data_IF_101505367818
#
_entry.id   IF_101505367818
#
_cell.length_a   1.000
_cell.length_b   1.000
_cell.length_c   1.000
_cell.angle_alpha   90.00
_cell.angle_beta   90.00
_cell.angle_gamma   90.00
#
_symmetry.space_group_name_H-M   'P 1'
#
loop_
_entity.id
_entity.type
_entity.pdbx_description
1 polymer ?
#
# COMPACT_ATOMS: atom_id res chain seq x y z
N UNK A 1 9.75 -14.96 -9.19
CA UNK A 1 10.51 -13.71 -9.06
C UNK A 1 11.75 -14.03 -9.59
N UNK A 2 12.66 -13.96 -8.15
CA UNK A 2 13.81 -14.65 -8.38
C UNK A 2 14.39 -15.71 -8.90
N UNK A 3 13.88 -16.55 -9.45
CA UNK A 3 14.14 -17.76 -10.19
C UNK A 3 13.37 -17.05 -11.71
N UNK A 4 12.91 -16.84 -11.75
CA UNK A 4 12.38 -16.34 -13.61
C UNK A 4 12.91 -15.12 -14.13
N UNK A 5 13.45 -14.21 -13.20
CA UNK A 5 13.86 -13.13 -13.56
C UNK A 5 12.41 -11.66 -14.57
N UNK A 6 11.46 -12.53 -14.39
CA UNK A 6 10.13 -11.86 -15.57
C UNK A 6 8.76 -11.34 -14.60
N UNK A 7 8.99 -10.04 -14.79
CA UNK A 7 8.34 -8.91 -14.09
C UNK A 7 6.72 -9.39 -14.68
N UNK A 8 6.28 -10.83 -15.10
CA UNK A 8 5.09 -10.92 -15.70
C UNK A 8 4.09 -10.89 -14.89
N UNK A 9 3.23 -10.28 -14.74
CA UNK A 9 2.13 -10.16 -13.63
C UNK A 9 2.32 -9.11 -12.78
N UNK A 10 2.75 -7.91 -12.60
CA UNK A 10 2.76 -6.80 -11.71
C UNK A 10 2.68 -5.56 -12.64
N UNK A 11 2.31 -4.63 -11.98
CA UNK A 11 1.89 -3.40 -12.91
C UNK A 11 3.06 -2.18 -12.69
N UNK A 12 4.23 -1.57 -13.39
CA UNK A 12 5.00 -1.02 -12.52
C UNK A 12 4.07 0.19 -12.02
N UNK A 13 2.64 0.81 -12.89
CA UNK A 13 2.16 1.87 -11.86
C UNK A 13 1.56 1.70 -10.41
N UNK A 14 1.41 0.24 -10.15
CA UNK A 14 1.11 -0.20 -8.67
C UNK A 14 2.50 -0.04 -7.97
N UNK A 15 3.99 -0.23 -8.40
CA UNK A 15 4.99 0.01 -8.15
C UNK A 15 5.29 1.71 -7.75
N UNK A 16 4.71 2.08 -8.60
CA UNK A 16 4.93 4.14 -8.39
C UNK A 16 3.96 4.71 -7.29
N UNK A 17 2.51 4.05 -6.90
CA UNK A 17 2.04 4.21 -6.61
C UNK A 17 1.89 4.12 -5.41
N UNK A 18 2.94 2.42 -5.04
CA UNK A 18 2.97 1.89 -3.77
C UNK A 18 4.74 3.19 -3.10
N UNK A 19 5.38 3.55 -3.97
CA UNK A 19 6.60 4.43 -3.92
C UNK A 19 5.96 5.64 -3.46
N UNK A 20 4.56 6.50 -4.18
CA UNK A 20 4.35 7.38 -3.64
C UNK A 20 3.79 7.80 -2.10
N UNK A 21 2.94 6.67 -2.04
CA UNK A 21 2.37 6.47 -0.50
C UNK A 21 3.52 6.43 0.45
N UNK A 22 4.00 5.45 -0.04
CA UNK A 22 5.41 5.46 1.36
C UNK A 22 6.11 6.66 1.47
N UNK A 23 6.29 7.22 0.60
CA UNK A 23 6.85 8.48 0.60
C UNK A 23 6.34 9.58 1.45
N UNK A 24 4.96 9.28 0.72
CA UNK A 24 3.85 10.66 1.62
C UNK A 24 3.43 10.14 2.87
N UNK A 25 3.82 8.91 3.26
CA UNK A 25 3.29 8.54 4.55
C UNK A 25 4.57 9.17 5.64
N UNK A 26 5.80 8.67 5.18
CA UNK A 26 6.90 9.20 5.50
C UNK A 26 6.87 10.46 5.81
N UNK A 27 7.05 11.15 4.88
CA UNK A 27 6.92 12.61 5.08
C UNK A 27 5.93 12.90 5.90
N UNK A 28 4.89 12.28 5.87
CA UNK A 28 4.33 12.91 7.03
C UNK A 28 4.56 12.35 8.30
N UNK A 29 5.13 11.44 8.89
CA UNK A 29 5.77 11.21 9.97
C UNK A 29 6.73 12.07 10.92
N UNK A 30 7.91 12.63 9.39
CA UNK A 30 8.44 13.47 9.67
C UNK A 30 7.89 15.06 10.20
N UNK A 31 7.14 15.03 9.52
CA UNK A 31 6.18 16.34 9.78
C UNK A 31 5.51 16.83 10.98
N UNK A 32 4.75 15.35 11.28
CA UNK A 32 4.16 15.45 12.86
C UNK A 32 5.22 14.87 14.00
N UNK A 33 6.68 14.42 13.38
CA UNK A 33 7.24 14.25 14.37
C UNK A 33 7.29 12.84 15.17
N UNK A 34 6.42 12.23 14.59
CA UNK A 34 6.06 10.77 15.13
C UNK A 34 6.92 9.59 14.70
N UNK A 35 7.74 9.44 15.73
CA UNK A 35 8.71 7.94 15.64
C UNK A 35 8.31 6.91 14.86
N UNK A 36 6.77 6.36 15.61
CA UNK A 36 6.32 5.12 15.30
C UNK A 36 5.52 5.29 13.61
N UNK A 37 5.00 6.58 13.18
CA UNK A 37 4.99 6.81 12.05
C UNK A 37 6.49 6.31 10.82
N UNK A 38 7.69 6.97 11.55
CA UNK A 38 8.82 7.60 10.41
C UNK A 38 9.66 5.88 10.96
N UNK A 39 8.75 5.06 11.98
CA UNK A 39 10.08 3.80 11.64
C UNK A 39 8.88 2.80 10.75
N UNK A 40 7.79 2.83 11.02
CA UNK A 40 6.55 2.06 9.84
C UNK A 40 6.79 2.61 8.75
N UNK A 41 6.62 3.83 7.87
CA UNK A 41 6.70 3.70 7.01
C UNK A 41 8.09 4.15 6.54
N UNK A 42 9.05 4.58 6.88
CA UNK A 42 10.66 4.62 7.20
C UNK A 42 10.83 3.08 5.88
N UNK A 43 10.26 2.04 6.85
CA UNK A 43 10.50 0.59 6.47
C UNK A 43 10.06 0.17 5.22
N UNK A 44 8.85 0.67 4.50
CA UNK A 44 8.41 0.55 3.38
C UNK A 44 9.09 1.61 2.28
N UNK A 45 9.79 2.61 2.91
CA UNK A 45 10.05 3.20 1.91
C UNK A 45 11.58 2.53 1.42
N UNK A 46 12.51 2.19 2.33
CA UNK A 46 13.53 1.06 2.40
C UNK A 46 13.25 -0.41 1.26
N UNK A 47 11.95 -0.78 1.79
CA UNK A 47 11.55 -2.17 0.72
C UNK A 47 11.18 -2.04 -0.76
N UNK A 48 10.51 -0.98 -0.57
CA UNK A 48 9.41 -0.31 -2.08
C UNK A 48 10.02 -0.02 -2.68
N UNK A 49 11.25 1.19 -2.58
CA UNK A 49 12.12 1.75 -3.73
C UNK A 49 13.22 0.51 -4.25
N UNK A 50 13.90 0.75 -3.89
CA UNK A 50 14.44 -0.97 -4.40
C UNK A 50 13.51 -1.75 -4.95
N UNK A 51 12.39 -2.37 -4.88
CA UNK A 51 11.71 -3.11 -5.28
C UNK A 51 10.99 -2.56 -6.97
N UNK A 52 10.87 -1.06 -6.78
CA UNK A 52 10.30 -0.18 -7.94
C UNK A 52 11.41 -0.02 -8.55
N UNK A 53 13.08 0.06 -7.95
CA UNK A 53 13.47 -0.33 -9.10
C UNK A 53 14.23 -1.53 -9.63
N UNK A 54 14.00 -2.58 -8.87
CA UNK A 54 14.24 -3.65 -9.30
C UNK A 54 12.92 -4.14 -10.93
N UNK A 55 11.93 -3.68 -10.04
CA UNK A 55 11.15 -3.96 -11.49
C UNK A 55 11.25 -2.96 -12.55
N UNK A 56 11.77 -1.79 -12.97
CA UNK A 56 12.69 -1.06 -13.77
C UNK A 56 13.53 -1.84 -14.33
N UNK A 57 14.32 -2.78 -13.95
CA UNK A 57 15.45 -3.43 -14.66
C UNK A 57 15.75 -3.63 -15.95
N UNK A 58 14.62 -3.61 -16.86
CA UNK A 58 14.66 -4.21 -18.47
C UNK A 58 14.21 -2.99 -19.42
N UNK A 59 14.33 -1.63 -18.50
CA UNK A 59 13.68 -0.41 -19.02
C UNK A 59 15.05 0.09 -19.29
N UNK A 60 14.97 1.42 -20.11
CA UNK A 60 16.54 2.12 -20.69
C UNK A 60 16.98 2.81 -19.14
N UNK A 61 18.48 3.03 -19.26
CA UNK A 61 18.95 3.60 -17.90
C UNK A 61 18.64 5.19 -18.20
N UNK A 62 18.03 6.18 -18.68
CA UNK A 62 16.71 7.40 -18.53
C UNK A 62 15.98 7.28 -17.74
N UNK A 63 15.24 6.28 -18.32
CA UNK A 63 13.86 6.09 -17.35
C UNK A 63 14.20 5.64 -15.92
N UNK A 64 15.20 4.61 -15.58
CA UNK A 64 16.12 4.49 -14.58
C UNK A 64 16.01 5.67 -13.59
N UNK A 65 16.59 6.20 -14.30
CA UNK A 65 17.36 7.84 -13.84
C UNK A 65 16.05 8.55 -13.71
N UNK A 66 15.14 8.69 -14.42
CA UNK A 66 14.27 9.48 -14.28
C UNK A 66 13.14 9.05 -13.02
N UNK A 67 13.12 7.85 -12.77
CA UNK A 67 12.36 7.67 -11.54
C UNK A 67 12.87 7.74 -10.29
N UNK A 68 14.40 7.48 -10.25
CA UNK A 68 15.43 7.70 -8.90
C UNK A 68 15.25 9.35 -8.52
N UNK A 69 15.83 9.91 -9.36
CA UNK A 69 15.08 11.64 -9.88
C UNK A 69 14.16 12.21 -9.32
N UNK A 70 12.68 11.30 -9.55
CA UNK A 70 11.72 11.71 -9.43
C UNK A 70 11.05 11.26 -8.29
N UNK A 71 11.45 10.40 -7.49
CA UNK A 71 11.50 9.59 -6.47
C UNK A 71 12.10 10.96 -5.21
N UNK A 72 13.18 10.85 -5.53
CA UNK A 72 14.37 11.96 -4.61
C UNK A 72 13.32 14.03 -4.95
N UNK A 73 12.75 13.77 -5.60
CA UNK A 73 12.39 15.46 -5.81
C UNK A 73 11.22 14.99 -4.81
N UNK A 74 10.16 14.06 -5.16
CA UNK A 74 8.91 13.90 -5.01
C UNK A 74 9.03 13.83 -3.05
N UNK A 75 9.81 13.07 -2.53
CA UNK A 75 10.40 13.08 -1.04
C UNK A 75 10.52 14.52 -0.34
N UNK A 76 11.53 14.52 -1.11
CA UNK A 76 11.89 16.76 -0.65
C UNK A 76 10.84 17.56 -0.81
N UNK A 77 10.22 17.37 -1.91
CA UNK A 77 8.72 18.07 -2.53
C UNK A 77 7.75 18.03 -1.00
N UNK A 78 7.11 16.71 -0.93
CA UNK A 78 6.48 16.54 0.22
C UNK A 78 7.02 16.89 1.97
N UNK A 79 8.19 16.56 2.22
CA UNK A 79 9.04 17.40 3.46
C UNK A 79 8.37 18.33 3.73
N UNK A 80 8.81 18.97 2.39
CA UNK A 80 9.00 20.53 2.54
C UNK A 80 7.13 21.22 2.67
N UNK A 81 6.93 20.32 2.03
CA UNK A 81 4.88 20.65 2.28
C UNK A 81 4.50 20.63 3.76
N UNK A 82 4.99 19.30 4.13
CA UNK A 82 5.04 19.38 5.39
C UNK A 82 5.30 20.48 6.65
N UNK A 83 6.20 21.25 6.07
CA UNK A 83 6.93 21.95 6.58
C UNK A 83 5.89 23.28 7.04
N UNK A 84 4.91 23.15 5.63
CA UNK A 84 3.62 24.46 5.53
C UNK A 84 2.86 24.53 6.14
N UNK A 85 2.42 22.85 6.16
CA UNK A 85 1.08 22.09 6.93
C UNK A 85 1.66 20.63 6.87
N UNK A 86 1.42 20.00 8.42
CA UNK A 86 2.25 18.65 8.67
C UNK A 86 1.12 17.92 8.20
N UNK A 87 -0.45 18.37 8.00
CA UNK A 87 -1.21 16.92 7.08
C UNK A 87 -1.41 16.75 5.58
N UNK A 88 -0.71 18.26 4.93
CA UNK A 88 -0.33 17.79 3.45
C UNK A 88 0.33 16.36 2.90
N UNK A 89 1.65 16.08 3.53
CA UNK A 89 1.86 15.13 3.05
C UNK A 89 0.69 13.54 3.67
N UNK A 90 0.07 13.36 4.68
CA UNK A 90 -1.26 12.90 4.96
C UNK A 90 -2.37 12.65 3.58
N UNK A 91 -2.47 13.89 3.50
CA UNK A 91 -3.72 13.97 2.07
C UNK A 91 -3.18 13.29 1.02
N UNK A 92 -2.00 13.42 0.49
CA UNK A 92 -1.27 13.14 -0.56
C UNK A 92 -1.31 11.44 -0.24
N UNK A 93 -0.94 11.32 0.79
CA UNK A 93 -0.53 9.71 1.33
C UNK A 93 -2.12 8.49 0.75
N UNK A 94 -3.02 9.15 1.11
CA UNK A 94 -4.38 8.45 1.28
C UNK A 94 -5.15 8.25 0.08
N UNK A 95 -5.44 9.22 -0.54
CA UNK A 95 -5.15 8.50 -2.16
C UNK A 95 -4.76 7.50 -2.61
N UNK A 96 -3.54 7.61 -2.66
CA UNK A 96 -2.12 6.73 -3.46
C UNK A 96 -2.19 5.30 -2.26
N UNK A 97 -2.83 5.49 -1.09
CA UNK A 97 -2.81 4.13 -0.39
C UNK A 97 -4.08 3.19 -0.83
N UNK A 98 -5.29 4.07 -1.46
CA UNK A 98 -6.45 3.67 -1.74
C UNK A 98 -6.45 3.42 -3.38
N UNK A 99 -5.59 3.87 -3.94
CA UNK A 99 -5.89 3.45 -5.37
C UNK A 99 -5.11 2.44 -5.68
N UNK A 100 -4.13 1.84 -4.99
CA UNK A 100 -3.27 0.88 -5.14
C UNK A 100 -4.16 -0.26 -4.85
N UNK A 101 -4.68 -0.04 -3.93
CA UNK A 101 -5.64 -1.15 -3.02
C UNK A 101 -6.74 -1.88 -3.80
N UNK A 102 -7.28 -0.72 -4.39
CA UNK A 102 -8.36 -0.61 -5.27
C UNK A 102 -8.70 -1.81 -6.56
N UNK A 103 -7.51 -2.14 -6.96
CA UNK A 103 -7.72 -3.56 -8.46
C UNK A 103 -8.00 -4.85 -7.09
N UNK A 104 -7.44 -4.82 -6.09
CA UNK A 104 -7.44 -6.26 -5.76
C UNK A 104 -8.73 -6.02 -4.64
N UNK A 105 -9.11 -5.29 -3.76
CA UNK A 105 -10.52 -4.99 -3.63
C UNK A 105 -11.76 -5.24 -4.45
N UNK A 106 -11.78 -4.42 -5.47
CA UNK A 106 -12.88 -4.91 -6.82
C UNK A 106 -12.82 -6.15 -7.09
N UNK A 107 -11.33 -7.10 -7.10
CA UNK A 107 -10.60 -8.38 -7.47
C UNK A 107 -11.85 -8.84 -6.53
N UNK A 108 -11.65 -8.66 -4.85
CA UNK A 108 -11.91 -9.79 -4.15
C UNK A 108 -13.69 -9.42 -3.54
N UNK A 109 -13.95 -8.17 -4.02
CA UNK A 109 -15.56 -8.51 -4.08
C UNK A 109 -15.94 -8.61 -4.84
N UNK A 110 -15.35 -9.19 -5.93
CA UNK A 110 -15.94 -9.61 -7.55
C UNK A 110 -16.26 -11.01 -7.62
N UNK A 111 -15.10 -11.85 -6.81
CA UNK A 111 -15.13 -13.19 -7.25
C UNK A 111 -14.87 -14.19 -6.44
N UNK A 112 -15.05 -13.38 -4.56
CA UNK A 112 -14.53 -13.76 -3.49
C UNK A 112 -13.17 -14.60 -3.50
N UNK A 113 -13.30 -16.14 -3.25
CA UNK A 113 -12.25 -16.86 -2.71
C UNK A 113 -11.45 -17.81 -4.08
N UNK A 114 -9.89 -17.32 -4.26
CA UNK A 114 -9.44 -17.34 -5.53
C UNK A 114 -7.84 -17.81 -5.48
N UNK A 115 -7.50 -18.63 -6.20
CA UNK A 115 -6.31 -18.62 -5.87
C UNK A 115 -4.83 -16.71 -5.88
N UNK A 116 -4.19 -17.01 -5.03
CA UNK A 116 -3.59 -16.03 -4.46
C UNK A 116 -4.07 -14.83 -3.69
N UNK A 117 -5.86 -15.04 -3.30
CA UNK A 117 -6.17 -14.23 -2.36
C UNK A 117 -6.46 -14.84 -1.18
N UNK A 118 -5.75 -15.02 -0.12
CA UNK A 118 -6.01 -15.30 1.57
C UNK A 118 -7.17 -14.72 2.53
N UNK A 119 -7.87 -14.94 2.82
CA UNK A 119 -8.77 -14.47 3.95
C UNK A 119 -8.19 -13.92 5.06
N UNK A 120 -7.03 -14.40 5.63
CA UNK A 120 -6.28 -14.45 6.63
C UNK A 120 -5.51 -13.04 6.60
N UNK A 121 -4.87 -13.00 5.44
CA UNK A 121 -4.13 -11.97 5.07
C UNK A 121 -5.11 -10.48 5.22
N UNK A 122 -6.55 -10.64 4.52
CA UNK A 122 -7.01 -9.61 4.48
C UNK A 122 -7.21 -9.52 6.01
N UNK A 123 -7.95 -9.91 6.68
CA UNK A 123 -8.07 -10.33 8.06
C UNK A 123 -7.00 -9.54 8.86
N UNK A 124 -5.46 -9.80 8.78
CA UNK A 124 -4.56 -8.93 9.31
C UNK A 124 -4.10 -7.62 8.69
N UNK A 125 -4.78 -7.52 7.50
CA UNK A 125 -4.56 -5.90 7.03
C UNK A 125 -5.66 -5.02 7.49
N UNK A 126 -6.76 -5.95 7.66
CA UNK A 126 -8.12 -5.04 8.63
C UNK A 126 -7.82 -4.58 9.75
N UNK A 127 -7.06 -5.46 10.90
CA UNK A 127 -6.53 -5.50 11.93
C UNK A 127 -5.58 -4.89 12.13
N UNK A 128 -4.55 -4.39 11.62
CA UNK A 128 -3.66 -3.16 11.28
C UNK A 128 -3.94 -1.84 11.12
N UNK A 129 -5.34 -2.17 10.02
CA UNK A 129 -5.81 -0.90 9.72
C UNK A 129 -6.52 -0.30 11.10
N UNK A 130 -7.32 -1.34 11.98
CA UNK A 130 -7.76 -0.41 13.00
C UNK A 130 -6.90 -0.79 14.10
N UNK A 131 -5.75 -0.89 14.36
CA UNK A 131 -4.76 -0.41 15.18
C UNK A 131 -4.36 0.83 14.47
N UNK A 132 -4.15 0.78 13.24
CA UNK A 132 -3.64 2.56 13.24
C UNK A 132 -5.18 3.35 12.97
N UNK A 133 -5.55 2.90 12.54
CA UNK A 133 -7.13 4.23 13.28
C UNK A 133 -7.01 4.30 15.00
N UNK A 134 -6.74 3.53 15.86
CA UNK A 134 -7.00 3.50 17.34
C UNK A 134 -6.03 4.66 17.99
N UNK A 135 -4.52 4.59 16.73
CA UNK A 135 -3.35 5.02 17.08
C UNK A 135 -3.50 6.55 16.70
N UNK A 136 -4.39 6.69 15.52
CA UNK A 136 -4.35 7.53 15.14
C UNK A 136 -5.69 8.85 15.81
N UNK A 137 -6.74 8.04 16.43
CA UNK A 137 -7.39 8.76 17.48
C UNK A 137 -6.19 9.17 18.42
N UNK A 138 -5.87 8.30 19.25
CA UNK A 138 -5.19 8.56 20.24
C UNK A 138 -3.89 9.84 20.08
N UNK A 139 -3.12 9.71 18.98
CA UNK A 139 -2.42 10.70 18.62
C UNK A 139 -3.26 12.06 18.19
N UNK A 140 -4.42 12.14 17.77
CA UNK A 140 -5.03 12.68 17.13
C UNK A 140 -4.36 13.56 15.79
N UNK A 141 -4.05 12.41 15.12
CA UNK A 141 -3.78 12.53 13.94
C UNK A 141 -4.49 12.38 12.73
N UNK A 142 -5.40 13.51 12.32
CA UNK A 142 -6.69 13.22 11.58
C UNK A 142 -6.59 12.49 10.01
N UNK A 143 -5.19 12.65 9.22
CA UNK A 143 -5.15 11.69 8.04
C UNK A 143 -5.18 10.36 8.05
N UNK A 144 -4.79 10.03 9.39
CA UNK A 144 -4.36 8.47 9.83
C UNK A 144 -5.42 7.87 10.00
N UNK A 145 -6.00 8.65 10.88
CA UNK A 145 -7.77 8.72 10.99
C UNK A 145 -8.67 8.42 9.90
N UNK A 146 -8.46 9.29 9.13
CA UNK A 146 -9.30 9.07 7.84
C UNK A 146 -9.11 7.81 6.92
N UNK A 147 -7.71 7.63 6.65
CA UNK A 147 -7.28 6.56 6.28
C UNK A 147 -7.41 5.24 6.38
N UNK A 148 -6.92 4.90 7.92
CA UNK A 148 -7.47 3.69 8.79
C UNK A 148 -8.44 3.33 8.91
N UNK A 149 -9.59 4.52 8.93
CA UNK A 149 -10.77 4.11 8.95
C UNK A 149 -11.46 3.53 7.59
N UNK A 150 -10.83 3.94 6.36
CA UNK A 150 -11.44 3.80 5.17
C UNK A 150 -11.05 2.43 4.98
N UNK A 151 -9.85 1.85 5.44
CA UNK A 151 -8.48 1.07 5.17
C UNK A 151 -9.44 -0.09 6.10
N UNK A 152 -9.98 0.25 7.33
CA UNK A 152 -10.48 -0.95 8.08
C UNK A 152 -11.62 -1.21 7.67
N UNK A 153 -12.65 -0.33 6.88
CA UNK A 153 -13.99 -0.85 6.27
C UNK A 153 -13.65 -1.78 5.30
N UNK A 154 -12.96 -1.04 4.40
CA UNK A 154 -13.17 -2.19 3.01
C UNK A 154 -12.50 -2.98 3.55
N UNK A 155 -11.18 -3.25 4.17
CA UNK A 155 -10.44 -4.86 4.45
C UNK A 155 -12.01 -5.52 4.81
N UNK A 156 -12.47 -5.35 6.05
CA UNK A 156 -13.23 -5.98 6.46
C UNK A 156 -14.78 -6.31 5.54
N UNK A 157 -15.01 -5.38 5.12
CA UNK A 157 -15.83 -5.97 3.74
C UNK A 157 -15.59 -7.07 2.58
N UNK A 158 -13.94 -6.55 2.50
CA UNK A 158 -13.23 -7.45 2.16
C UNK A 158 -13.23 -9.23 2.12
N UNK A 159 -13.17 -9.11 3.62
CA UNK A 159 -13.26 -10.51 4.49
C UNK A 159 -14.68 -11.16 4.54
N UNK A 160 -15.64 -10.22 5.28
CA UNK A 160 -16.82 -10.77 4.88
C UNK A 160 -16.71 -11.32 3.78
N UNK A 161 -17.65 -10.73 2.53
CA UNK A 161 -17.18 -11.33 1.16
C UNK A 161 -16.71 -12.53 0.88
N UNK A 162 -15.22 -12.57 1.33
CA UNK A 162 -14.47 -13.92 1.10
C UNK A 162 -15.16 -15.07 1.76
N UNK A 163 -15.36 -14.80 3.38
CA UNK A 163 -16.19 -15.61 4.30
C UNK A 163 -17.35 -16.15 3.67
N UNK A 164 -18.32 -15.18 3.04
CA UNK A 164 -19.69 -15.89 3.04
C UNK A 164 -19.92 -16.44 1.53
N UNK A 165 -18.86 -16.13 0.60
CA UNK A 165 -19.11 -16.33 -0.67
C UNK A 165 -17.89 -18.22 -0.63
N UNK A 166 -18.56 -18.88 -1.43
CA UNK A 166 -18.25 -20.39 -1.35
C UNK A 166 -16.92 -20.67 -2.15
N UNK A 167 -15.69 -21.21 -1.73
CA UNK A 167 -15.04 -21.70 -2.76
C UNK A 167 -15.39 -22.50 -3.72
N UNK A 168 -14.99 -21.94 -5.09
CA UNK A 168 -15.47 -22.94 -6.22
C UNK A 168 -15.01 -24.42 -6.14
N UNK A 169 -15.46 -25.17 -5.95
CA UNK A 169 -15.70 -26.59 -5.74
C UNK A 169 -14.93 -27.44 -6.74
N UNK A 170 -14.65 -26.42 -8.18
CA UNK A 170 -13.80 -27.71 -8.86
C UNK A 170 -12.31 -28.14 -8.68
N UNK A 171 -11.86 -27.86 -7.59
CA UNK A 171 -10.58 -28.49 -7.32
C UNK A 171 -10.38 -29.77 -6.27
N UNK A 172 -11.56 -29.74 -5.51
CA UNK A 172 -12.03 -31.15 -4.57
C UNK A 172 -12.44 -32.38 -5.18
N UNK A 173 -13.14 -32.18 -6.31
CA UNK A 173 -13.04 -33.86 -6.66
C UNK A 173 -12.02 -34.17 -7.46
N UNK A 174 -11.06 -34.00 -7.48
CA UNK A 174 -9.93 -34.43 -8.73
C UNK A 174 -8.56 -35.22 -7.39
N UNK A 175 -8.98 -35.50 -6.32
CA UNK A 175 -8.14 -36.22 -6.22
C UNK A 175 -8.44 -37.86 -5.56
N UNK A 176 -7.17 -38.57 -6.36
CA UNK A 176 -7.78 -40.32 -6.73
C UNK A 176 -7.73 -41.11 -5.08
#
# INVERSE_FOLDING_TARGET
MLRSRTAAGISPSTWILLTISSVAWFGYGVSVRSPQQIIANGSWVVLIVPLTWFMLHDRPRRVKLLAEVGIAFALIVVIALGTVNENIPGWIGIPASLLVSAPQIRYSLRHGRGPGISPTAWAFLATSSYLWFAYGIGAREVPVIANSGIAALLGTAVVIALLVRPQPQHLASSAP
#
